data_IF_636971221975
#
_entry.id   IF_636971221975
#
_cell.length_a   1.000
_cell.length_b   1.000
_cell.length_c   1.000
_cell.angle_alpha   90.00
_cell.angle_beta   90.00
_cell.angle_gamma   90.00
#
_symmetry.space_group_name_H-M   'P 1'
#
loop_
_entity.id
_entity.type
_entity.pdbx_description
1 polymer ?
#
# COMPACT_ATOMS: atom_id res chain seq x y z
N UNK A 1 -27.70 4.21 41.21
CA UNK A 1 -27.13 4.90 40.26
C UNK A 1 -25.85 4.82 39.74
N UNK A 2 -24.66 4.60 40.80
CA UNK A 2 -23.70 4.24 40.67
C UNK A 2 -22.83 3.31 39.41
N UNK A 3 -23.52 2.21 39.45
CA UNK A 3 -23.23 1.03 38.94
C UNK A 3 -23.65 1.06 37.82
N UNK A 4 -24.61 1.91 36.82
CA UNK A 4 -24.69 2.25 35.33
C UNK A 4 -23.66 2.74 34.73
N UNK A 5 -23.30 3.91 35.13
CA UNK A 5 -22.57 4.76 34.87
C UNK A 5 -20.96 4.00 34.22
N UNK A 6 -20.30 3.30 35.40
CA UNK A 6 -19.46 2.44 34.95
C UNK A 6 -19.76 1.34 33.90
N UNK A 7 -20.40 1.04 33.84
CA UNK A 7 -20.89 -0.28 32.41
C UNK A 7 -21.17 0.59 31.08
N UNK A 8 -21.84 1.83 31.36
CA UNK A 8 -21.52 2.48 29.95
C UNK A 8 -20.12 3.13 29.46
N UNK A 9 -19.09 3.63 30.61
CA UNK A 9 -17.65 3.67 30.34
C UNK A 9 -17.03 2.33 29.46
N UNK A 10 -17.13 1.73 30.44
CA UNK A 10 -16.52 0.09 29.64
C UNK A 10 -17.40 -0.31 28.24
N UNK A 11 -18.37 -0.25 28.13
CA UNK A 11 -19.16 -0.48 26.78
C UNK A 11 -18.61 0.84 25.83
N UNK A 12 -18.38 1.80 26.60
CA UNK A 12 -17.80 2.80 25.22
C UNK A 12 -15.87 2.92 24.90
N UNK A 13 -15.66 2.51 26.26
CA UNK A 13 -14.36 1.69 25.73
C UNK A 13 -13.78 0.28 24.75
N UNK A 14 -14.73 -0.42 25.13
CA UNK A 14 -15.02 -1.18 24.45
C UNK A 14 -15.38 -0.78 22.78
N UNK A 15 -16.12 -0.36 22.52
CA UNK A 15 -16.60 0.28 21.16
C UNK A 15 -14.90 1.00 20.38
N UNK A 16 -15.11 1.76 21.76
CA UNK A 16 -13.15 2.56 20.67
C UNK A 16 -12.63 1.78 20.65
N UNK A 17 -12.05 0.28 20.72
CA UNK A 17 -10.76 -0.46 20.81
C UNK A 17 -11.60 -1.38 19.31
N UNK A 18 -12.81 -1.68 18.71
CA UNK A 18 -13.15 -1.95 17.86
C UNK A 18 -12.06 -1.76 16.94
N UNK A 19 -11.55 -0.68 16.35
CA UNK A 19 -11.53 0.34 15.04
C UNK A 19 -9.79 0.21 15.64
N UNK A 20 -9.42 -0.52 16.59
CA UNK A 20 -7.70 -0.64 16.48
C UNK A 20 -7.21 -1.84 15.95
N UNK A 21 -7.64 -3.29 16.61
CA UNK A 21 -8.09 -3.93 16.18
C UNK A 21 -8.29 -4.69 14.43
N UNK A 22 -9.04 -3.82 14.06
CA UNK A 22 -8.81 -3.84 12.99
C UNK A 22 -7.71 -3.25 11.64
N UNK A 23 -7.11 -2.83 12.28
CA UNK A 23 -5.39 -2.30 11.90
C UNK A 23 -4.40 -2.65 11.97
N UNK A 24 -4.38 -4.10 12.77
CA UNK A 24 -2.97 -4.49 13.09
C UNK A 24 -2.78 -5.02 11.99
N UNK A 25 -3.84 -5.47 11.46
CA UNK A 25 -3.91 -6.34 9.80
C UNK A 25 -2.88 -5.65 8.56
N UNK A 26 -2.75 -4.69 8.67
CA UNK A 26 -1.95 -3.79 7.44
C UNK A 26 -3.14 -3.61 6.22
N UNK A 27 -4.46 -3.73 6.07
CA UNK A 27 -5.31 -3.34 4.91
C UNK A 27 -5.17 -4.61 3.98
N UNK A 28 -5.58 -4.19 3.03
CA UNK A 28 -5.63 -5.13 1.58
C UNK A 28 -3.86 -5.51 0.75
N UNK A 29 -3.53 -6.57 0.73
CA UNK A 29 -2.54 -7.12 0.46
C UNK A 29 -1.14 -6.95 1.69
N UNK A 30 -1.29 -7.21 3.04
CA UNK A 30 -0.08 -6.76 3.96
C UNK A 30 0.90 -6.95 3.47
N UNK A 31 2.25 -6.41 4.25
CA UNK A 31 3.52 -6.64 3.96
C UNK A 31 4.36 -7.86 4.51
N UNK A 32 5.40 -8.35 3.59
CA UNK A 32 5.66 -10.29 3.85
C UNK A 32 6.96 -9.15 4.29
N UNK A 33 7.00 -9.62 5.88
CA UNK A 33 8.35 -8.77 6.41
C UNK A 33 9.39 -9.98 6.01
N UNK A 34 9.41 -11.23 6.59
CA UNK A 34 10.30 -12.13 6.03
C UNK A 34 10.95 -12.12 4.19
N UNK A 35 9.87 -11.26 3.16
CA UNK A 35 10.19 -10.87 1.87
C UNK A 35 11.21 -9.78 2.05
N UNK A 36 10.75 -8.36 2.53
CA UNK A 36 11.75 -7.33 2.99
C UNK A 36 12.39 -7.80 3.33
N UNK A 37 12.82 -8.67 4.40
CA UNK A 37 14.58 -8.91 4.80
C UNK A 37 15.52 -8.72 4.08
N UNK A 38 14.83 -9.59 3.07
CA UNK A 38 15.72 -9.94 1.64
C UNK A 38 15.12 -9.04 0.32
N UNK A 39 15.07 -7.44 0.53
CA UNK A 39 14.46 -7.06 -0.66
C UNK A 39 15.70 -6.80 -1.22
N UNK A 40 15.61 -6.11 -2.65
CA UNK A 40 16.78 -5.56 -3.29
C UNK A 40 16.84 -3.97 -3.09
N UNK A 41 17.77 -3.67 -2.59
CA UNK A 41 18.38 -2.60 -1.99
C UNK A 41 18.88 -1.36 -3.43
N UNK A 42 19.29 -2.12 -4.26
CA UNK A 42 19.81 -1.59 -5.82
C UNK A 42 18.79 -2.02 -6.76
N UNK A 43 18.57 -0.94 -8.13
CA UNK A 43 18.19 -1.52 -9.34
C UNK A 43 19.45 -1.37 -10.18
N UNK A 44 19.22 -2.86 -11.20
CA UNK A 44 18.06 -3.42 -11.67
C UNK A 44 18.00 -4.79 -10.72
N UNK A 45 16.93 -5.24 -10.52
CA UNK A 45 15.71 -4.90 -11.73
C UNK A 45 14.71 -3.72 -10.96
N UNK A 46 13.62 -3.09 -11.16
CA UNK A 46 12.92 -2.12 -10.87
C UNK A 46 11.74 -2.54 -10.83
N UNK A 47 10.92 -1.94 -9.37
CA UNK A 47 9.78 -2.58 -9.03
C UNK A 47 8.58 -1.18 -8.78
N UNK A 48 7.40 -1.79 -8.85
CA UNK A 48 6.18 -0.73 -8.95
C UNK A 48 5.39 -1.49 -8.43
N UNK A 49 4.13 -0.71 -7.24
CA UNK A 49 3.34 -1.32 -7.14
C UNK A 49 2.30 -0.38 -7.34
N UNK A 50 1.36 -1.29 -8.23
CA UNK A 50 0.19 -0.01 -8.74
C UNK A 50 -0.77 0.00 -7.35
N UNK A 51 -2.20 0.47 -7.79
CA UNK A 51 -2.92 0.34 -7.35
C UNK A 51 -3.58 0.80 -5.73
N UNK A 52 -2.62 1.86 -5.49
CA UNK A 52 -2.33 2.52 -4.51
C UNK A 52 -2.76 3.90 -4.48
N UNK A 53 -3.39 4.34 -3.63
CA UNK A 53 -4.23 5.76 -3.16
C UNK A 53 -3.49 6.77 -3.10
N UNK A 54 -1.87 6.46 -3.07
CA UNK A 54 -1.21 7.58 -3.43
C UNK A 54 -0.16 7.36 -4.01
N UNK A 55 0.67 8.18 -4.62
CA UNK A 55 1.74 7.96 -5.91
C UNK A 55 3.10 8.51 -5.21
N UNK A 56 4.34 7.56 -5.74
CA UNK A 56 5.50 8.04 -5.77
C UNK A 56 5.97 7.40 -6.45
N UNK A 57 7.06 8.74 -7.52
CA UNK A 57 8.06 8.42 -8.21
C UNK A 57 9.27 9.37 -7.91
N UNK A 58 9.53 9.36 -6.44
CA UNK A 58 10.64 9.97 -5.89
C UNK A 58 11.49 9.41 -5.55
N UNK A 59 11.46 7.67 -5.90
CA UNK A 59 12.09 6.83 -5.22
C UNK A 59 12.95 6.10 -6.11
N UNK A 60 14.16 4.85 -5.81
CA UNK A 60 15.05 4.07 -6.19
C UNK A 60 14.23 3.16 -7.27
N UNK A 61 13.25 2.84 -7.04
CA UNK A 61 11.97 1.87 -7.81
C UNK A 61 13.14 0.22 -7.63
N UNK A 62 13.22 0.43 -6.19
CA UNK A 62 14.05 -1.08 -5.68
C UNK A 62 13.13 -2.48 -4.94
N UNK A 63 13.22 -2.79 -4.66
CA UNK A 63 12.25 -3.91 -4.18
C UNK A 63 11.96 -3.93 -2.90
N UNK A 64 12.97 -3.15 -2.19
CA UNK A 64 12.33 -2.50 -0.96
C UNK A 64 12.28 -1.27 -0.79
N UNK A 65 11.91 -0.64 -2.14
CA UNK A 65 11.32 0.93 -2.41
C UNK A 65 11.15 1.67 -3.44
N UNK A 66 10.06 0.22 -3.69
CA UNK A 66 8.79 0.60 -4.51
C UNK A 66 8.34 1.86 -5.69
N UNK A 67 8.45 1.94 -6.43
CA UNK A 67 7.39 2.70 -6.98
C UNK A 67 6.24 2.84 -6.34
N UNK A 68 5.40 4.07 -6.69
CA UNK A 68 4.46 3.55 -6.34
C UNK A 68 3.08 4.10 -7.17
N UNK A 69 2.14 3.28 -7.77
CA UNK A 69 0.91 4.41 -8.80
C UNK A 69 -0.12 4.70 -8.14
N UNK A 70 -0.75 5.69 -8.53
CA UNK A 70 -2.23 5.76 -7.84
C UNK A 70 -2.82 5.25 -8.63
N UNK A 71 -3.80 3.96 -8.07
CA UNK A 71 -5.04 3.87 -9.15
C UNK A 71 -5.85 2.89 -8.27
N UNK A 72 -6.35 3.39 -7.09
CA UNK A 72 -7.29 3.05 -6.62
C UNK A 72 -8.43 2.55 -6.91
N UNK A 73 -8.90 2.31 -8.05
CA UNK A 73 -10.05 2.18 -8.64
C UNK A 73 -9.71 0.99 -9.30
N UNK A 74 -8.56 0.03 -9.09
CA UNK A 74 -7.98 -0.97 -9.89
C UNK A 74 -7.63 -1.99 -8.21
N UNK A 75 -9.34 -2.20 -8.43
CA UNK A 75 -9.51 -3.54 -7.27
C UNK A 75 -9.36 -4.88 -8.02
N UNK A 76 -9.08 -5.03 -9.31
CA UNK A 76 -8.92 -6.46 -9.48
C UNK A 76 -7.50 -6.07 -10.80
N UNK A 77 -6.81 -7.14 -10.27
CA UNK A 77 -5.51 -6.56 -11.04
C UNK A 77 -5.67 -7.57 -12.40
N UNK A 78 -6.33 -8.29 -12.81
CA UNK A 78 -7.23 -9.14 -13.79
C UNK A 78 -7.52 -8.25 -14.99
N UNK A 79 -8.18 -7.43 -14.46
CA UNK A 79 -9.32 -6.68 -15.81
C UNK A 79 -8.99 -5.19 -15.62
N UNK A 80 -7.90 -4.52 -14.48
CA UNK A 80 -7.54 -3.64 -14.88
C UNK A 80 -6.32 -2.97 -15.84
N UNK A 81 -6.53 -2.11 -16.75
CA UNK A 81 -5.59 -1.71 -17.40
C UNK A 81 -5.22 -0.55 -17.37
N UNK A 82 -3.81 -0.47 -16.58
CA UNK A 82 -2.88 0.22 -16.39
C UNK A 82 -1.92 0.12 -17.14
N UNK A 83 -1.69 1.50 -17.94
CA UNK A 83 -0.71 1.41 -19.09
C UNK A 83 1.11 1.85 -18.18
N UNK A 84 1.32 0.85 -18.12
CA UNK A 84 2.69 0.79 -17.55
C UNK A 84 3.82 1.44 -18.37
N UNK A 85 3.50 1.24 -19.67
CA UNK A 85 4.07 1.51 -20.56
C UNK A 85 4.85 3.32 -20.77
N UNK A 86 3.91 3.93 -20.80
CA UNK A 86 3.39 5.59 -20.58
C UNK A 86 3.21 5.96 -19.19
N UNK A 87 2.99 4.99 -18.14
CA UNK A 87 3.33 5.85 -16.89
C UNK A 87 4.91 5.28 -15.79
N UNK A 88 5.16 4.32 -16.38
CA UNK A 88 5.88 4.01 -15.74
C UNK A 88 7.60 3.85 -16.59
N UNK A 89 7.19 2.92 -17.59
CA UNK A 89 8.82 2.33 -18.32
C UNK A 89 9.48 3.79 -19.16
N UNK A 90 8.63 4.90 -19.51
CA UNK A 90 9.40 6.15 -20.35
C UNK A 90 10.29 6.54 -18.89
N UNK A 91 10.11 6.96 -18.03
CA UNK A 91 10.92 7.57 -17.01
C UNK A 91 11.55 6.74 -16.25
N UNK A 92 12.02 5.16 -16.55
CA UNK A 92 13.14 4.33 -15.69
C UNK A 92 14.66 4.57 -16.78
N UNK A 93 15.57 4.90 -16.04
CA UNK A 93 17.06 5.19 -16.47
C UNK A 93 17.50 4.23 -16.64
N UNK A 94 16.92 2.82 -17.38
CA UNK A 94 16.70 1.13 -17.76
C UNK A 94 18.12 1.09 -19.37
N UNK A 95 18.85 -0.04 -18.43
CA UNK A 95 19.58 -0.66 -19.82
C UNK A 95 18.66 -1.69 -20.68
N UNK A 96 18.88 -1.89 -22.23
CA UNK A 96 18.21 -2.87 -22.48
C UNK A 96 18.12 -4.52 -22.05
N UNK A 97 17.02 -4.94 -21.95
CA UNK A 97 16.98 -6.15 -21.32
C UNK A 97 16.89 -5.98 -19.51
N UNK A 98 16.43 -4.97 -18.67
CA UNK A 98 16.53 -5.13 -17.82
C UNK A 98 15.27 -5.32 -17.41
N UNK A 99 14.71 -5.94 -16.51
CA UNK A 99 13.22 -6.06 -15.63
C UNK A 99 12.75 -5.21 -14.73
N UNK A 100 11.64 -4.94 -14.97
CA UNK A 100 10.49 -4.23 -14.46
C UNK A 100 9.33 -5.39 -13.84
N UNK A 101 9.24 -4.96 -12.64
CA UNK A 101 8.38 -5.87 -12.10
C UNK A 101 7.13 -5.22 -11.73
N UNK A 102 5.86 -5.18 -12.07
CA UNK A 102 4.94 -4.46 -11.97
C UNK A 102 3.63 -5.37 -11.03
N UNK A 103 3.80 -4.49 -9.56
CA UNK A 103 3.35 -5.63 -8.71
C UNK A 103 1.63 -4.84 -8.89
N UNK A 104 0.28 -5.74 -7.91
CA UNK A 104 -0.47 -5.19 -7.55
C UNK A 104 -1.31 -5.90 -6.72
N UNK A 105 -2.13 -4.90 -5.98
CA UNK A 105 -3.01 -5.93 -4.65
C UNK A 105 -4.46 -6.50 -5.23
N UNK A 106 -5.00 -7.40 -5.55
CA UNK A 106 -6.08 -8.21 -6.14
C UNK A 106 -6.97 -8.51 -4.67
N UNK A 107 -7.86 -7.54 -4.93
CA UNK A 107 -9.07 -7.40 -4.02
C UNK A 107 -10.33 -7.87 -4.12
N UNK A 108 -10.67 -8.17 -5.63
CA UNK A 108 -11.54 -8.40 -6.57
C UNK A 108 -12.41 -9.60 -5.78
N UNK A 109 -11.53 -10.92 -5.51
CA UNK A 109 -12.10 -12.10 -5.23
C UNK A 109 -11.74 -12.25 -3.45
N UNK A 110 -10.79 -11.72 -2.87
CA UNK A 110 -10.39 -11.30 -1.63
C UNK A 110 -10.04 -10.39 -0.79
N UNK A 111 -11.11 -10.12 0.24
CA UNK A 111 -11.41 -8.18 0.85
C UNK A 111 -9.79 -8.57 1.29
N UNK A 112 -9.06 -9.50 1.88
CA UNK A 112 -7.66 -9.09 2.49
C UNK A 112 -6.72 -8.85 1.45
N UNK A 113 -6.76 -9.05 0.19
CA UNK A 113 -5.92 -9.09 -1.02
C UNK A 113 -4.93 -10.26 -1.45
N UNK A 114 -4.99 -10.12 -2.84
CA UNK A 114 -4.00 -11.44 -2.61
C UNK A 114 -2.69 -10.10 -4.11
N UNK A 115 -1.31 -10.80 -3.24
CA UNK A 115 -0.56 -10.07 -4.06
C UNK A 115 -0.32 -10.84 -5.56
N UNK A 116 -0.16 -9.98 -6.19
CA UNK A 116 -0.43 -10.67 -7.86
C UNK A 116 1.00 -9.55 -9.06
N UNK A 117 2.02 -10.35 -9.50
CA UNK A 117 3.02 -9.29 -10.30
C UNK A 117 2.96 -9.67 -11.76
N UNK A 118 3.25 -8.92 -12.05
CA UNK A 118 3.39 -9.62 -13.29
C UNK A 118 4.87 -8.70 -14.00
N UNK A 119 5.38 -9.13 -15.26
CA UNK A 119 6.87 -8.81 -15.58
C UNK A 119 7.26 -8.25 -16.70
N UNK A 120 7.68 -7.38 -16.87
CA UNK A 120 8.34 -6.27 -18.28
C UNK A 120 9.82 -6.66 -18.25
N UNK A 121 9.90 -6.50 -19.65
CA UNK A 121 11.40 -6.42 -20.32
C UNK A 121 11.94 -4.98 -21.03
N UNK A 122 12.52 -4.30 -20.51
CA UNK A 122 13.13 -2.89 -20.37
C UNK A 122 14.12 -2.72 -21.86
N UNK A 123 13.32 -1.85 -23.03
CA UNK A 123 13.99 -1.60 -24.43
C UNK A 123 15.57 -0.91 -24.16
N UNK A 124 15.55 0.08 -22.97
CA UNK A 124 16.79 1.00 -22.33
C UNK A 124 15.74 2.36 -23.36
N UNK A 125 14.72 2.60 -23.64
CA UNK A 125 14.33 3.78 -25.12
C UNK A 125 13.17 4.12 -24.27
N UNK A 126 12.72 3.70 -23.19
CA UNK A 126 11.54 3.94 -22.37
C UNK A 126 10.24 3.01 -22.76
N UNK A 127 10.98 1.99 -23.83
CA UNK A 127 9.38 0.91 -23.91
C UNK A 127 9.61 -0.13 -22.88
N UNK A 128 8.59 -0.99 -23.07
CA UNK A 128 8.71 -2.03 -22.47
C UNK A 128 7.87 -3.08 -23.00
N UNK A 129 8.40 -4.27 -22.82
CA UNK A 129 7.09 -5.54 -23.48
C UNK A 129 7.22 -5.98 -22.01
N UNK A 130 6.13 -6.58 -22.13
CA UNK A 130 4.98 -7.65 -21.08
C UNK A 130 5.65 -9.52 -21.51
N UNK A 131 6.50 -9.57 -20.52
CA UNK A 131 7.16 -10.96 -20.62
C UNK A 131 6.43 -11.93 -19.82
N UNK A 132 5.27 -11.83 -18.93
CA UNK A 132 5.14 -12.74 -18.07
C UNK A 132 3.72 -11.68 -17.66
N UNK A 133 2.42 -12.38 -17.48
CA UNK A 133 0.72 -12.10 -17.55
C UNK A 133 0.92 -12.03 -15.60
N UNK A 134 -0.07 -11.41 -15.23
CA UNK A 134 -0.31 -11.37 -14.01
C UNK A 134 -0.14 -13.03 -13.28
N UNK A 135 0.66 -12.92 -12.63
CA UNK A 135 0.47 -14.11 -11.39
C UNK A 135 0.43 -14.15 -9.82
N UNK A 136 -0.06 -15.09 -9.34
CA UNK A 136 -0.04 -15.02 -7.70
C UNK A 136 1.46 -14.78 -6.99
N UNK A 137 1.35 -13.91 -5.99
CA UNK A 137 2.41 -14.07 -5.42
C UNK A 137 3.46 -12.20 -5.40
N UNK A 138 4.26 -12.31 -4.61
CA UNK A 138 5.61 -11.40 -4.82
C UNK A 138 6.47 -11.95 -5.76
N UNK A 139 6.79 -10.75 -6.66
CA UNK A 139 8.05 -11.66 -7.42
C UNK A 139 9.43 -11.25 -6.45
N UNK A 140 10.43 -11.98 -6.76
CA UNK A 140 11.81 -12.26 -6.34
C UNK A 140 12.43 -11.52 -5.30
N UNK A 141 13.17 -11.33 -4.43
CA UNK A 141 13.90 -9.87 -3.85
C UNK A 141 12.75 -9.11 -3.76
N UNK A 142 11.48 -9.09 -2.93
CA UNK A 142 10.41 -8.02 -2.38
C UNK A 142 9.76 -8.86 -1.44
N UNK A 143 9.26 -8.48 -0.34
CA UNK A 143 8.36 -8.47 0.43
C UNK A 143 7.51 -7.57 0.90
N UNK A 144 7.35 -6.32 0.22
CA UNK A 144 6.68 -4.51 0.00
C UNK A 144 6.87 -4.52 1.91
N UNK A 145 7.11 -3.26 1.62
CA UNK A 145 7.52 -2.35 2.54
C UNK A 145 6.26 -1.12 2.60
N UNK A 146 5.76 -1.10 2.52
CA UNK A 146 4.79 0.15 1.87
C UNK A 146 4.75 1.18 2.91
N UNK A 147 5.24 2.10 2.90
CA UNK A 147 5.26 3.51 3.93
C UNK A 147 3.79 3.16 4.02
N UNK A 148 3.39 2.72 5.33
CA UNK A 148 1.67 3.15 5.39
C UNK A 148 1.33 4.04 5.60
N UNK A 149 0.57 4.24 4.61
CA UNK A 149 -0.09 5.58 4.23
C UNK A 149 -0.95 5.96 5.79
N UNK A 150 -0.23 6.43 6.50
CA UNK A 150 -0.84 7.01 8.35
C UNK A 150 -2.12 7.89 7.67
N UNK A 151 -3.38 7.29 8.11
CA UNK A 151 -4.79 7.53 8.51
C UNK A 151 -4.30 8.93 8.69
N UNK A 152 -4.07 10.07 8.00
CA UNK A 152 -3.58 11.09 8.55
C UNK A 152 -5.63 11.90 8.89
N UNK A 153 -6.11 11.45 8.13
CA UNK A 153 -7.47 11.89 8.23
C UNK A 153 -7.96 11.60 9.63
N UNK A 154 -8.00 10.47 10.22
CA UNK A 154 -8.39 9.65 11.13
C UNK A 154 -7.93 10.43 13.01
N UNK A 155 -6.70 10.93 12.75
CA UNK A 155 -5.67 11.02 13.62
C UNK A 155 -6.04 12.90 14.07
N UNK A 156 -6.23 13.82 12.47
CA UNK A 156 -6.58 14.95 12.79
C UNK A 156 -8.07 15.09 13.30
N UNK A 157 -8.52 14.41 13.18
CA UNK A 157 -10.38 14.57 13.73
C UNK A 157 -10.30 14.17 15.48
N UNK A 158 -9.45 12.69 15.59
CA UNK A 158 -9.12 13.04 17.18
C UNK A 158 -8.42 13.89 17.84
N UNK A 159 -7.52 14.68 17.28
CA UNK A 159 -6.75 15.85 18.10
C UNK A 159 -7.79 17.15 17.98
N UNK A 160 -8.41 17.64 17.27
CA UNK A 160 -9.44 18.94 17.41
C UNK A 160 -10.58 18.41 18.63
N UNK A 161 -11.13 16.86 17.96
CA UNK A 161 -12.10 17.10 18.99
C UNK A 161 -11.88 16.79 20.80
N UNK A 162 -10.38 16.09 21.27
CA UNK A 162 -9.95 16.37 21.94
C UNK A 162 -9.79 17.89 22.74
N UNK A 163 -9.33 18.50 21.85
CA UNK A 163 -8.97 20.23 21.95
C UNK A 163 -10.58 21.10 22.27
N UNK A 164 -11.46 20.44 21.32
CA UNK A 164 -12.84 20.83 21.66
C UNK A 164 -13.34 20.55 23.05
N UNK A 165 -13.20 19.44 23.67
CA UNK A 165 -13.67 18.99 24.62
C UNK A 165 -12.75 19.44 25.83
N UNK A 166 -11.84 19.19 25.69
CA UNK A 166 -10.81 20.29 26.60
C UNK A 166 -11.13 21.58 26.95
N UNK A 167 -11.54 22.55 26.18
CA UNK A 167 -12.40 24.29 26.07
C UNK A 167 -13.10 23.52 26.77
N UNK A 168 -14.14 22.83 26.85
CA UNK A 168 -15.44 23.18 27.15
C UNK A 168 -15.44 22.47 29.00
N UNK A 169 -14.59 21.69 29.00
CA UNK A 169 -14.34 21.30 30.48
C UNK A 169 -13.85 22.30 31.13
N UNK A 170 -13.11 23.32 30.73
CA UNK A 170 -12.41 24.56 31.24
C UNK A 170 -13.54 25.41 31.57
N UNK A 171 -14.24 25.52 31.08
CA UNK A 171 -15.58 26.91 31.03
C UNK A 171 -16.47 26.58 32.25
N UNK A 172 -16.83 25.13 32.68
CA UNK A 172 -17.75 25.08 33.66
C UNK A 172 -17.03 24.61 35.04
#
# INVERSE_FOLDING_TARGET
MRFTLRMAALALVLLMALPLAAQADGGPCPDDPMGAANCADQTPPYYVVVNRSVEHFDRAATGCQPLILKHPECTDCLTCNIDIQQEVCRYLPAAPGETLYAMCCNCAANPKGDWMYRVYQLDGAGGCTMTQDWTPGLPPNTGVNLPVPFIVGGLAVLGVGLLAAGVIVKRR
#
